data_IF_302191493530
#
_entry.id   IF_302191493530
#
_cell.length_a   1.000
_cell.length_b   1.000
_cell.length_c   1.000
_cell.angle_alpha   90.00
_cell.angle_beta   90.00
_cell.angle_gamma   90.00
#
_symmetry.space_group_name_H-M   'P 1'
#
loop_
_entity.id
_entity.type
_entity.pdbx_description
1 polymer ?
#
# COMPACT_ATOMS: atom_id res chain seq x y z
N UNK A 1 -8.01 -19.93 -6.22
CA UNK A 1 -7.44 -19.95 -7.74
C UNK A 1 -5.88 -20.47 -7.91
N UNK A 2 -5.54 -21.38 -9.15
CA UNK A 2 -3.51 -21.75 -8.48
C UNK A 2 -3.11 -20.67 -8.56
N UNK A 3 -1.70 -21.22 -7.97
CA UNK A 3 -0.59 -21.14 -7.79
C UNK A 3 0.24 -20.81 -8.96
N UNK A 4 0.53 -19.29 -8.97
CA UNK A 4 1.11 -18.57 -10.09
C UNK A 4 2.50 -19.17 -10.43
N UNK A 5 3.31 -19.52 -11.39
CA UNK A 5 4.59 -19.65 -11.70
C UNK A 5 5.80 -18.57 -10.89
N UNK A 6 6.71 -19.07 -10.60
CA UNK A 6 7.43 -18.20 -9.32
C UNK A 6 8.76 -17.00 -10.59
N UNK A 7 8.59 -15.73 -10.94
CA UNK A 7 8.88 -14.93 -12.22
C UNK A 7 9.29 -13.84 -11.03
N UNK A 8 10.22 -13.31 -11.96
CA UNK A 8 10.59 -11.79 -11.50
C UNK A 8 9.42 -10.44 -11.58
N UNK A 9 8.58 -10.47 -12.81
CA UNK A 9 7.00 -9.69 -12.56
C UNK A 9 6.09 -10.27 -13.47
N UNK A 10 4.89 -10.45 -12.73
CA UNK A 10 3.47 -10.96 -12.60
C UNK A 10 3.02 -10.14 -14.07
N UNK A 11 2.52 -10.80 -15.03
CA UNK A 11 1.75 -9.91 -15.83
C UNK A 11 -0.41 -10.14 -15.41
N UNK A 12 -0.61 -11.03 -14.16
CA UNK A 12 -1.28 -11.52 -13.93
C UNK A 12 -2.73 -10.31 -13.61
N UNK A 13 -3.68 -10.75 -13.74
CA UNK A 13 -4.88 -9.21 -13.34
C UNK A 13 -4.89 -9.14 -12.27
N UNK A 14 -5.05 -8.10 -11.53
CA UNK A 14 -5.50 -8.05 -10.07
C UNK A 14 -7.03 -8.36 -10.56
N UNK A 15 -7.62 -9.28 -8.88
CA UNK A 15 -9.21 -9.71 -8.78
C UNK A 15 -9.42 -8.85 -7.32
N UNK A 16 -10.73 -8.77 -7.57
CA UNK A 16 -11.43 -8.30 -5.94
C UNK A 16 -10.63 -9.11 -4.61
N UNK A 17 -10.76 -10.35 -4.83
CA UNK A 17 -10.09 -11.12 -3.58
C UNK A 17 -8.98 -10.55 -3.44
N UNK A 18 -7.76 -9.95 -4.30
CA UNK A 18 -6.53 -10.02 -4.55
C UNK A 18 -6.57 -8.17 -3.34
N UNK A 19 -7.52 -7.64 -3.53
CA UNK A 19 -7.66 -6.12 -3.11
C UNK A 19 -8.14 -6.24 -1.77
N UNK A 20 -9.30 -7.29 -1.63
CA UNK A 20 -9.49 -7.79 -0.10
C UNK A 20 -8.57 -7.98 0.72
N UNK A 21 -7.56 -8.84 0.26
CA UNK A 21 -6.64 -9.30 0.98
C UNK A 21 -5.81 -8.49 1.46
N UNK A 22 -5.04 -7.27 0.25
CA UNK A 22 -4.55 -6.26 0.81
C UNK A 22 -4.62 -5.67 1.88
N UNK A 23 -6.06 -5.13 1.74
CA UNK A 23 -6.39 -4.64 2.66
C UNK A 23 -6.57 -5.20 3.84
N UNK A 24 -7.10 -6.50 4.09
CA UNK A 24 -6.56 -7.56 5.44
C UNK A 24 -5.34 -7.17 5.89
N UNK A 25 -3.48 -7.59 4.91
CA UNK A 25 -2.84 -7.28 5.37
C UNK A 25 -2.46 -6.16 6.05
N UNK A 26 -2.94 -5.17 5.55
CA UNK A 26 -2.87 -3.48 5.94
C UNK A 26 -3.39 -3.78 7.25
N UNK A 27 -4.42 -3.76 7.44
CA UNK A 27 -5.42 -3.50 8.73
C UNK A 27 -4.60 -4.39 9.80
N UNK A 28 -4.00 -5.47 9.38
CA UNK A 28 -3.26 -6.26 10.62
C UNK A 28 -2.03 -5.70 10.53
N UNK A 29 -1.00 -4.98 9.51
CA UNK A 29 -0.08 -4.27 10.04
C UNK A 29 -0.46 -3.63 11.08
N UNK A 30 -1.53 -2.43 11.00
CA UNK A 30 -1.82 -1.53 11.45
C UNK A 30 -2.24 -2.22 13.14
N UNK A 31 -2.79 -3.15 13.32
CA UNK A 31 -3.16 -3.44 14.57
C UNK A 31 -1.73 -3.80 15.45
N UNK A 32 -0.88 -4.44 14.75
CA UNK A 32 0.17 -5.43 15.43
C UNK A 32 1.23 -4.04 15.96
N UNK A 33 1.13 -3.07 15.08
CA UNK A 33 2.00 -1.94 15.05
C UNK A 33 1.33 -1.25 16.56
N UNK A 34 0.27 -1.28 16.58
CA UNK A 34 -0.73 -0.27 17.72
C UNK A 34 -0.28 -1.03 18.84
N UNK A 35 -0.51 -2.77 18.82
CA UNK A 35 -0.15 -3.33 20.00
C UNK A 35 1.33 -3.26 20.70
N UNK A 36 2.44 -3.03 19.58
CA UNK A 36 3.94 -2.88 19.76
C UNK A 36 4.21 -1.79 20.31
N UNK A 37 3.44 -0.47 19.35
CA UNK A 37 3.25 0.35 20.15
C UNK A 37 2.43 1.82 20.15
N UNK A 38 1.95 1.12 21.43
CA UNK A 38 0.76 1.94 22.70
C UNK A 38 0.55 3.39 22.15
N UNK A 39 1.88 4.22 22.33
CA UNK A 39 1.57 5.57 22.12
C UNK A 39 0.75 5.99 19.93
N UNK A 40 1.41 5.05 19.42
CA UNK A 40 0.56 5.45 18.26
C UNK A 40 -0.54 4.61 18.05
N UNK A 41 -1.38 4.32 18.84
CA UNK A 41 -2.66 3.99 19.29
C UNK A 41 -3.84 5.04 18.66
N UNK A 42 -3.66 6.29 18.93
CA UNK A 42 -4.10 7.72 18.12
C UNK A 42 -4.19 7.92 17.15
N UNK A 43 -4.05 6.83 16.10
CA UNK A 43 -3.83 6.93 14.97
C UNK A 43 -5.14 6.33 14.09
N UNK A 44 -5.53 5.19 15.21
CA UNK A 44 -6.27 3.75 14.45
C UNK A 44 -7.81 5.28 14.14
N UNK A 45 -8.06 6.15 14.65
CA UNK A 45 -9.27 7.09 14.34
C UNK A 45 -8.82 8.36 13.69
N UNK A 46 -7.78 8.29 12.91
CA UNK A 46 -6.84 8.90 12.10
C UNK A 46 -6.51 8.83 10.45
N UNK A 47 -6.77 7.37 9.91
CA UNK A 47 -6.92 6.30 8.88
C UNK A 47 -7.92 7.39 7.84
N UNK A 48 -7.28 8.04 6.94
CA UNK A 48 -8.01 8.49 5.96
C UNK A 48 -8.18 7.38 4.84
N UNK A 49 -7.21 6.72 4.36
CA UNK A 49 -7.08 5.67 2.96
C UNK A 49 -6.04 4.77 3.07
N UNK A 50 -6.38 3.67 2.86
CA UNK A 50 -4.92 2.55 2.67
C UNK A 50 -5.51 2.29 0.83
N UNK A 51 -4.20 2.43 0.04
CA UNK A 51 -4.60 2.75 -1.37
C UNK A 51 -2.44 1.86 -1.72
N UNK A 52 -3.40 0.73 -2.87
CA UNK A 52 -2.07 -0.07 -3.80
C UNK A 52 -1.69 1.19 -4.73
N UNK A 53 -0.61 1.40 -4.30
CA UNK A 53 0.27 2.46 -5.68
C UNK A 53 1.46 2.04 -6.40
N UNK A 54 2.29 2.77 -6.94
CA UNK A 54 3.10 2.04 -7.58
C UNK A 54 3.12 1.46 -8.99
N UNK A 55 3.73 0.66 -9.28
CA UNK A 55 3.97 -0.59 -10.06
C UNK A 55 2.49 -1.28 -10.01
N UNK A 56 2.35 -1.70 -8.99
CA UNK A 56 1.19 -2.97 -8.36
C UNK A 56 -0.13 -1.89 -8.71
N UNK A 57 -0.57 -0.59 -8.60
CA UNK A 57 -1.40 0.11 -8.82
C UNK A 57 -1.46 0.77 -10.55
N UNK A 58 -0.35 0.69 -11.13
CA UNK A 58 -0.67 1.05 -12.70
C UNK A 58 -0.70 -0.28 -13.72
N UNK A 59 -0.61 -1.41 -12.94
CA UNK A 59 -0.77 -2.84 -13.32
C UNK A 59 -2.13 -2.85 -13.07
N UNK A 60 -3.06 -2.44 -12.00
CA UNK A 60 -4.53 -2.58 -11.99
C UNK A 60 -4.74 -1.94 -13.14
N UNK A 61 -4.70 -0.48 -13.00
CA UNK A 61 -5.66 0.40 -14.50
C UNK A 61 -5.04 -0.08 -15.44
N UNK A 62 -4.16 -0.40 -16.32
CA UNK A 62 -3.84 -0.52 -17.65
C UNK A 62 -2.93 -1.82 -17.85
N UNK A 63 -2.75 -2.72 -17.10
CA UNK A 63 -2.23 -4.29 -17.22
C UNK A 63 -1.19 -4.54 -17.84
N UNK A 64 -0.25 -3.00 -18.35
CA UNK A 64 0.61 -3.02 -19.66
C UNK A 64 2.16 -3.39 -18.94
N UNK A 65 2.47 -3.54 -17.57
CA UNK A 65 4.09 -3.59 -17.19
C UNK A 65 4.35 -4.62 -15.72
N UNK A 66 3.12 -5.20 -15.90
CA UNK A 66 3.67 -6.21 -14.62
C UNK A 66 3.58 -5.55 -13.28
N UNK A 67 3.59 -6.42 -12.05
CA UNK A 67 3.74 -6.50 -10.67
C UNK A 67 5.56 -7.11 -10.34
N UNK A 68 6.27 -6.58 -9.70
CA UNK A 68 7.54 -7.11 -9.65
C UNK A 68 6.88 -7.34 -7.54
N UNK A 69 6.55 -6.38 -6.99
CA UNK A 69 5.93 -6.15 -5.66
C UNK A 69 5.00 -5.80 -5.09
N UNK A 70 3.87 -5.27 -3.98
CA UNK A 70 2.97 -4.68 -4.00
C UNK A 70 3.16 -3.82 -2.58
N UNK A 71 3.10 -2.51 -3.57
CA UNK A 71 3.12 -1.18 -2.26
C UNK A 71 1.55 -0.77 -1.84
N UNK A 72 1.38 -0.49 -0.46
CA UNK A 72 0.21 -0.56 0.37
C UNK A 72 0.82 0.86 0.79
N UNK A 73 0.13 1.73 0.36
CA UNK A 73 0.50 2.85 1.68
C UNK A 73 -0.82 3.15 2.44
N UNK A 74 -0.41 3.31 3.84
CA UNK A 74 -1.89 3.89 4.65
C UNK A 74 -1.71 5.77 4.84
N UNK A 75 -2.32 5.85 4.55
CA UNK A 75 -2.32 7.32 4.92
C UNK A 75 -3.28 8.10 6.17
N UNK A 76 -2.57 8.31 6.79
CA UNK A 76 -3.45 9.50 8.34
C UNK A 76 -3.27 10.51 8.03
N UNK A 77 -4.64 11.23 8.73
CA UNK A 77 -4.16 12.69 9.40
C UNK A 77 -3.60 12.55 10.65
N UNK A 78 -2.55 13.56 10.73
CA UNK A 78 -1.35 13.78 11.35
C UNK A 78 -2.17 14.33 12.40
N UNK A 79 -1.52 13.66 13.57
CA UNK A 79 -1.96 14.62 14.62
C UNK A 79 -0.92 15.29 15.59
N UNK A 80 -1.28 16.23 16.15
CA UNK A 80 -0.60 17.39 16.59
C UNK A 80 0.43 17.15 17.08
N UNK A 81 0.58 16.25 17.76
CA UNK A 81 1.62 16.32 19.10
C UNK A 81 2.53 14.62 18.94
N UNK A 82 1.91 13.42 18.50
CA UNK A 82 2.14 12.17 18.13
C UNK A 82 2.80 11.94 16.87
N UNK A 83 4.11 11.83 16.75
CA UNK A 83 4.73 11.78 15.23
C UNK A 83 4.32 10.28 14.30
N UNK A 84 3.72 10.10 13.47
CA UNK A 84 4.03 8.46 13.13
C UNK A 84 5.43 8.96 11.90
N UNK A 85 6.13 7.44 12.02
CA UNK A 85 7.27 7.78 11.63
C UNK A 85 7.08 7.41 9.86
N UNK A 86 7.86 8.27 9.24
CA UNK A 86 7.34 8.64 7.56
C UNK A 86 8.33 7.24 7.15
N UNK A 87 9.63 7.08 7.76
CA UNK A 87 10.76 5.70 7.04
C UNK A 87 9.91 4.64 7.69
N UNK A 88 8.85 4.26 8.29
CA UNK A 88 7.99 3.27 8.75
C UNK A 88 7.55 2.41 7.32
N UNK A 89 8.41 1.10 7.31
CA UNK A 89 8.27 0.19 6.13
C UNK A 89 8.21 -0.96 6.52
N UNK A 90 7.13 -1.70 6.41
CA UNK A 90 7.56 -3.49 6.94
C UNK A 90 6.93 -3.94 5.78
N UNK A 91 7.92 -5.25 4.97
CA UNK A 91 7.74 -6.29 4.17
C UNK A 91 7.19 -7.68 4.68
N UNK A 92 5.37 -7.84 3.89
CA UNK A 92 5.05 -9.42 4.58
C UNK A 92 5.17 -9.88 2.99
N UNK A 93 4.70 -11.50 3.17
CA UNK A 93 4.28 -12.25 2.18
C UNK A 93 2.37 -12.05 2.02
N UNK A 94 2.22 -11.87 0.52
CA UNK A 94 1.39 -11.85 -0.03
C UNK A 94 0.14 -13.15 0.00
N UNK A 95 1.24 -14.04 0.58
CA UNK A 95 0.45 -15.58 0.23
C UNK A 95 0.77 -16.29 -1.16
N UNK A 96 0.05 -17.69 -1.08
CA UNK A 96 0.03 -17.80 -2.50
C UNK A 96 -1.28 -17.72 -3.15
N UNK A 97 -0.54 -17.21 -4.69
CA UNK A 97 -1.63 -16.34 -5.56
C UNK A 97 -1.28 -16.97 -6.74
N UNK A 98 -2.00 -15.88 -7.79
CA UNK A 98 -1.89 -16.49 -9.24
C UNK A 98 -0.47 -14.96 -9.39
N UNK A 99 -0.12 -13.95 -8.67
CA UNK A 99 1.28 -13.69 -9.01
C UNK A 99 2.35 -14.03 -8.85
N UNK A 100 2.50 -15.52 -8.27
CA UNK A 100 3.62 -16.54 -7.77
C UNK A 100 4.73 -15.10 -6.51
N UNK A 101 5.48 -16.23 -6.60
CA UNK A 101 6.57 -14.87 -5.86
C UNK A 101 7.77 -14.52 -6.62
N UNK A 102 8.34 -13.67 -6.28
CA UNK A 102 9.84 -13.09 -6.90
C UNK A 102 10.70 -13.99 -6.82
N UNK A 103 11.70 -14.78 -7.51
CA UNK A 103 12.44 -15.21 -7.20
C UNK A 103 14.02 -15.00 -6.49
N UNK A 104 13.95 -13.30 -7.39
CA UNK A 104 15.32 -12.11 -6.73
C UNK A 104 14.96 -11.83 -5.16
N UNK A 105 14.15 -11.42 -4.59
CA UNK A 105 13.66 -11.60 -3.33
C UNK A 105 14.30 -12.32 -2.57
N UNK A 106 15.00 -13.82 -3.01
CA UNK A 106 15.47 -14.32 -1.70
C UNK A 106 17.47 -13.46 -1.97
N UNK A 107 17.60 -13.07 -2.91
CA UNK A 107 19.21 -12.28 -2.87
C UNK A 107 18.85 -10.83 -2.38
N UNK A 108 17.85 -10.05 -2.88
CA UNK A 108 17.90 -8.60 -2.75
C UNK A 108 17.08 -7.79 -1.65
N UNK A 109 16.46 -9.92 -0.46
CA UNK A 109 15.48 -9.06 0.55
C UNK A 109 15.49 -10.69 1.56
N UNK A 110 17.01 -11.21 1.16
CA UNK A 110 17.16 -12.09 2.27
C UNK A 110 15.87 -12.98 2.56
N UNK A 111 15.72 -13.38 1.89
CA UNK A 111 13.92 -13.77 2.42
C UNK A 111 12.72 -14.68 1.14
N UNK A 112 12.91 -16.01 1.20
CA UNK A 112 11.70 -16.52 0.47
C UNK A 112 10.37 -16.13 1.16
N UNK A 113 10.03 -15.92 -0.04
CA UNK A 113 8.25 -15.50 -0.26
C UNK A 113 7.39 -16.81 -0.82
N UNK A 114 6.39 -16.91 -0.20
CA UNK A 114 5.53 -18.19 -0.68
C UNK A 114 4.61 -17.20 -1.87
N UNK A 115 4.64 -16.04 -1.93
CA UNK A 115 3.67 -15.02 -3.02
C UNK A 115 4.86 -13.98 -3.31
N UNK A 116 4.26 -13.10 -3.75
CA UNK A 116 4.43 -11.59 -3.61
C UNK A 116 4.96 -10.64 -2.45
N UNK A 117 6.18 -9.72 -2.67
CA UNK A 117 6.63 -9.09 -1.12
C UNK A 117 5.10 -8.02 -1.50
N UNK A 118 4.86 -7.98 -0.10
CA UNK A 118 3.66 -6.62 -0.30
C UNK A 118 4.66 -5.85 0.92
N UNK A 119 5.28 -4.52 0.20
CA UNK A 119 5.93 -3.31 0.81
C UNK A 119 4.54 -2.60 1.93
N UNK A 120 4.53 -2.30 2.85
CA UNK A 120 3.62 -1.76 3.87
C UNK A 120 4.31 -0.50 4.32
N UNK A 121 3.75 0.90 3.90
CA UNK A 121 4.04 1.85 4.04
C UNK A 121 3.22 3.03 4.61
N UNK A 122 3.60 4.11 5.67
CA UNK A 122 2.75 4.78 5.96
C UNK A 122 3.27 6.67 5.99
N UNK A 123 2.21 7.05 5.50
CA UNK A 123 2.31 8.49 5.24
C UNK A 123 1.31 9.22 6.34
N UNK A 124 1.74 10.49 7.24
CA UNK A 124 0.99 11.47 7.99
C UNK A 124 0.71 12.86 7.01
N UNK A 125 -0.15 13.20 6.71
CA UNK A 125 -0.95 14.26 6.05
C UNK A 125 -0.81 15.56 6.89
N UNK A 126 -1.16 16.71 7.03
CA UNK A 126 -1.27 17.73 7.48
C UNK A 126 -2.50 18.38 7.60
N UNK A 127 -3.48 17.18 7.78
CA UNK A 127 -5.49 17.49 7.76
C UNK A 127 -5.96 17.01 8.68
N UNK A 128 -7.02 17.47 8.96
CA UNK A 128 -7.85 17.05 10.20
C UNK A 128 -8.98 15.68 9.72
N UNK A 129 -8.79 14.59 10.72
CA UNK A 129 -9.40 13.63 10.48
C UNK A 129 -10.50 13.23 9.80
N UNK A 130 -11.54 14.20 9.89
CA UNK A 130 -12.57 14.37 8.82
C UNK A 130 -12.51 14.94 7.45
N UNK A 131 -11.14 15.05 7.27
CA UNK A 131 -10.83 15.59 5.80
C UNK A 131 -11.33 14.65 4.57
N UNK A 132 -11.31 15.51 3.22
CA UNK A 132 -11.50 14.31 2.14
C UNK A 132 -10.38 13.44 2.21
N UNK A 133 -10.74 11.86 1.84
CA UNK A 133 -9.21 11.23 1.87
C UNK A 133 -8.67 11.40 0.48
N UNK A 134 -9.57 11.68 -0.14
CA UNK A 134 -8.78 11.60 -2.11
C UNK A 134 -9.01 12.87 -2.17
N UNK A 135 -9.00 14.46 -1.51
CA UNK A 135 -8.79 15.45 -1.79
C UNK A 135 -7.31 15.93 -0.84
N UNK A 136 -7.17 14.83 0.03
CA UNK A 136 -5.63 15.29 0.94
C UNK A 136 -5.18 14.33 0.07
N UNK A 137 -4.95 13.28 -0.37
CA UNK A 137 -4.22 12.34 -0.85
C UNK A 137 -3.36 12.70 -2.64
N UNK A 138 -4.36 13.60 -3.31
CA UNK A 138 -4.59 14.36 -4.46
C UNK A 138 -3.30 15.67 -4.33
N UNK A 139 -3.71 16.45 -3.21
CA UNK A 139 -3.21 17.65 -3.05
C UNK A 139 -2.30 17.18 -2.27
N UNK A 140 -1.38 16.15 -1.59
CA UNK A 140 -0.15 15.89 -1.10
C UNK A 140 0.54 15.68 -2.41
N UNK A 141 0.21 14.44 -3.27
CA UNK A 141 0.77 13.97 -4.47
C UNK A 141 1.42 15.57 -5.05
N UNK A 142 0.54 16.37 -5.42
CA UNK A 142 0.88 17.30 -6.25
C UNK A 142 1.57 18.43 -5.68
N UNK A 143 1.59 18.69 -4.37
CA UNK A 143 2.14 19.85 -3.31
C UNK A 143 3.44 19.07 -2.79
N UNK A 144 3.87 17.98 -2.66
CA UNK A 144 4.78 17.60 -1.70
C UNK A 144 6.58 17.75 -2.50
N UNK A 145 7.03 18.11 -1.92
CA UNK A 145 8.42 18.59 -1.93
C UNK A 145 9.29 17.42 -2.02
N UNK A 146 9.17 15.85 -1.32
CA UNK A 146 9.57 15.12 -1.13
C UNK A 146 9.38 14.14 -2.47
N UNK A 147 10.58 13.12 -2.35
CA UNK A 147 10.82 12.02 -3.41
C UNK A 147 9.38 11.36 -3.45
N UNK A 148 9.01 10.02 -2.79
CA UNK A 148 7.81 9.06 -2.66
C UNK A 148 6.76 9.68 -3.43
N UNK A 149 6.13 10.77 -2.98
CA UNK A 149 4.89 11.79 -3.90
C UNK A 149 5.49 12.17 -5.59
N UNK A 150 7.11 11.97 -5.93
CA UNK A 150 7.17 12.33 -7.19
C UNK A 150 6.97 10.90 -7.88
N UNK A 151 7.80 10.06 -7.32
CA UNK A 151 7.32 8.34 -7.57
C UNK A 151 6.36 8.12 -7.59
N UNK A 152 5.14 8.35 -7.13
CA UNK A 152 3.84 8.46 -6.88
C UNK A 152 2.97 9.04 -7.67
N UNK A 153 3.69 9.94 -8.10
CA UNK A 153 2.92 10.95 -9.32
C UNK A 153 3.03 10.49 -10.67
N UNK A 154 3.66 9.85 -10.74
CA UNK A 154 4.19 9.12 -12.61
C UNK A 154 3.67 7.44 -12.10
N UNK A 155 2.83 7.20 -11.30
CA UNK A 155 2.39 5.85 -11.23
C UNK A 155 0.70 5.84 -10.75
N UNK A 156 0.03 4.92 -10.54
CA UNK A 156 -1.46 5.59 -10.06
C UNK A 156 -1.31 5.09 -8.78
N UNK A 157 -2.69 5.73 -7.89
CA UNK A 157 -3.20 5.17 -6.81
C UNK A 157 -4.43 5.06 -6.61
N UNK A 158 -4.47 3.51 -6.35
CA UNK A 158 -5.77 2.72 -6.34
C UNK A 158 -5.97 2.47 -4.54
N UNK A 159 -7.57 2.98 -4.36
CA UNK A 159 -8.21 2.54 -3.21
C UNK A 159 -8.44 1.44 -2.69
N UNK A 160 -8.13 0.85 -1.11
CA UNK A 160 -8.17 -0.12 -1.02
C UNK A 160 -9.22 -0.10 0.60
N UNK A 161 -9.12 0.88 0.87
CA UNK A 161 -9.75 1.15 2.24
C UNK A 161 -9.98 2.53 2.81
N UNK A 162 -11.60 2.62 3.20
CA UNK A 162 -12.23 2.26 3.12
C UNK A 162 -13.23 1.93 2.18
N UNK A 163 -13.89 1.44 2.58
CA UNK A 163 -14.70 0.66 1.30
C UNK A 163 -15.51 0.95 -0.03
N UNK A 164 -16.03 1.89 0.50
CA UNK A 164 -16.81 2.77 -0.26
C UNK A 164 -15.10 3.80 -1.40
N UNK A 165 -14.10 3.50 -1.59
CA UNK A 165 -13.11 4.09 -2.11
C UNK A 165 -12.28 2.49 -2.55
N UNK A 166 -12.94 1.10 -2.70
CA UNK A 166 -12.46 -0.19 -2.91
C UNK A 166 -12.50 0.11 -4.42
N UNK A 167 -11.46 -0.30 -4.87
CA UNK A 167 -11.14 -0.23 -6.40
C UNK A 167 -10.85 1.04 -7.74
N UNK A 168 -10.98 2.01 -6.33
CA UNK A 168 -11.34 3.61 -7.37
C UNK A 168 -10.20 3.97 -7.07
N UNK A 169 -9.85 4.52 -8.69
CA UNK A 169 -8.84 5.10 -9.29
C UNK A 169 -8.59 6.56 -8.07
N UNK A 170 -7.71 6.64 -7.66
CA UNK A 170 -7.68 7.96 -7.14
C UNK A 170 -6.68 8.73 -7.40
N UNK A 171 -5.73 8.55 -8.33
CA UNK A 171 -4.80 9.10 -9.36
C UNK A 171 -4.12 8.22 -10.23
N UNK A 172 -4.33 8.48 -11.60
CA UNK A 172 -4.11 7.85 -12.92
C UNK A 172 -2.51 7.73 -12.89
#
# INVERSE_FOLDING_TARGET
MPAGEPSDVSFEPFTDEHLDRLTTIALADQAAMFDSSPHLAVYRDRTLLIALCQGGALHYVNGKWGVKDLDVYTFYARHPTIRMHPLRHTVVDFGESEFGYRPADLEERKRRFVGRAVDLLVRSLPVEPDADPIAAVRNWLETSPNESPQLLKEEAVVGLYPERYRGRVIWP
#
